data_IF_128385368011
#
_entry.id   IF_128385368011
#
_cell.length_a   1.000
_cell.length_b   1.000
_cell.length_c   1.000
_cell.angle_alpha   90.00
_cell.angle_beta   90.00
_cell.angle_gamma   90.00
#
_symmetry.space_group_name_H-M   'P 1'
#
loop_
_entity.id
_entity.type
_entity.pdbx_description
1 polymer ?
#
# COMPACT_ATOMS: atom_id res chain seq x y z
N UNK A 1 3.21 5.36 -6.30
CA UNK A 1 3.90 5.19 -5.11
C UNK A 1 4.37 6.98 -4.71
N UNK A 2 4.70 6.70 -3.60
CA UNK A 2 4.88 8.51 -2.84
C UNK A 2 6.32 9.45 -3.81
N UNK A 3 7.19 8.52 -4.18
CA UNK A 3 8.74 8.43 -5.00
C UNK A 3 8.12 9.27 -6.25
N UNK A 4 6.72 8.18 -6.97
CA UNK A 4 6.32 9.01 -8.17
C UNK A 4 5.73 9.95 -8.00
N UNK A 5 5.82 11.29 -7.09
CA UNK A 5 5.26 12.68 -7.12
C UNK A 5 3.83 12.18 -7.04
N UNK A 6 3.32 11.40 -6.29
CA UNK A 6 1.71 11.11 -6.33
C UNK A 6 0.96 12.39 -5.25
N UNK A 7 0.17 12.96 -5.64
CA UNK A 7 -0.09 14.31 -4.68
C UNK A 7 0.66 15.00 -4.52
N UNK A 8 2.04 15.27 -5.25
CA UNK A 8 3.14 16.30 -4.98
C UNK A 8 3.33 16.64 -6.64
N UNK A 9 2.15 17.12 -7.40
CA UNK A 9 2.31 17.45 -9.10
C UNK A 9 2.07 16.29 -10.08
N UNK A 10 1.84 15.33 -9.52
CA UNK A 10 0.97 14.24 -10.29
C UNK A 10 -0.16 13.94 -9.67
N UNK A 11 -1.49 14.21 -11.01
CA UNK A 11 -3.03 14.29 -10.20
C UNK A 11 -3.64 12.96 -10.26
N UNK A 12 -4.48 12.44 -9.28
CA UNK A 12 -4.86 11.17 -8.97
C UNK A 12 -5.15 10.24 -10.77
N UNK A 13 -6.06 11.08 -11.76
CA UNK A 13 -5.95 10.79 -12.95
C UNK A 13 -5.04 10.32 -13.74
N UNK A 14 -3.89 11.11 -13.80
CA UNK A 14 -2.83 10.58 -14.44
C UNK A 14 -1.92 9.69 -13.88
N UNK A 15 -1.87 9.50 -12.40
CA UNK A 15 -1.49 8.75 -12.27
C UNK A 15 -2.23 7.17 -12.04
N UNK A 16 -3.04 6.83 -12.28
CA UNK A 16 -4.19 5.67 -12.49
C UNK A 16 -3.62 5.40 -13.96
N UNK A 17 -3.60 6.41 -15.02
CA UNK A 17 -3.19 5.85 -16.39
C UNK A 17 -1.86 5.72 -16.52
N UNK A 18 -1.13 6.14 -15.97
CA UNK A 18 0.51 5.86 -15.40
C UNK A 18 0.29 4.30 -15.19
N UNK A 19 -0.21 3.75 -14.29
CA UNK A 19 -0.58 2.74 -13.28
C UNK A 19 -1.13 2.05 -14.48
N UNK A 20 -2.11 1.83 -14.99
CA UNK A 20 -2.65 0.96 -16.15
C UNK A 20 -1.58 0.36 -17.34
N UNK A 21 -0.98 1.64 -17.67
CA UNK A 21 -0.03 1.26 -18.65
C UNK A 21 1.21 0.89 -18.14
N UNK A 22 1.82 0.78 -17.17
CA UNK A 22 2.67 0.61 -16.62
C UNK A 22 2.14 -1.36 -16.38
N UNK A 23 1.34 -1.50 -15.54
CA UNK A 23 0.38 -3.12 -15.47
C UNK A 23 0.83 -3.90 -16.84
N UNK A 24 0.64 -3.12 -17.93
CA UNK A 24 -0.05 -3.87 -19.77
C UNK A 24 1.73 -3.97 -20.00
N UNK A 25 2.44 -3.21 -19.85
CA UNK A 25 3.53 -3.00 -19.86
C UNK A 25 4.58 -4.26 -19.28
N UNK A 26 4.42 -4.26 -18.20
CA UNK A 26 4.95 -5.72 -17.25
C UNK A 26 4.26 -6.73 -17.84
N UNK A 27 3.42 -6.78 -18.02
CA UNK A 27 2.49 -8.29 -18.65
C UNK A 27 3.51 -8.40 -20.14
N UNK A 28 3.72 -7.63 -21.13
CA UNK A 28 4.17 -8.11 -21.96
C UNK A 28 5.72 -8.73 -21.87
N UNK A 29 6.47 -8.22 -20.90
CA UNK A 29 7.41 -8.62 -20.64
C UNK A 29 7.84 -9.73 -19.26
N UNK A 30 6.57 -10.19 -19.11
CA UNK A 30 6.84 -11.04 -17.92
C UNK A 30 6.99 -10.94 -16.69
N UNK A 31 7.13 -9.34 -16.29
CA UNK A 31 7.29 -8.56 -15.32
C UNK A 31 6.56 -8.15 -14.63
N UNK A 32 6.00 -8.41 -13.16
CA UNK A 32 5.13 -8.16 -11.86
C UNK A 32 5.47 -6.55 -11.51
N UNK A 33 4.24 -5.82 -11.27
CA UNK A 33 4.44 -4.53 -10.53
C UNK A 33 3.13 -4.61 -9.81
N UNK A 34 3.23 -3.94 -8.93
CA UNK A 34 2.36 -3.25 -8.03
C UNK A 34 1.81 -2.26 -7.79
N UNK A 35 1.01 -1.61 -8.11
CA UNK A 35 0.24 -0.36 -8.43
C UNK A 35 -0.33 0.35 -7.26
N UNK A 36 0.32 1.64 -6.66
CA UNK A 36 0.07 2.40 -5.52
C UNK A 36 -1.63 3.00 -5.91
N UNK A 37 -2.86 2.30 -4.73
CA UNK A 37 -4.27 2.90 -4.64
C UNK A 37 -4.29 3.96 -2.88
N UNK A 38 -5.17 4.90 -3.68
CA UNK A 38 -5.20 5.99 -2.82
C UNK A 38 -6.32 6.96 -2.77
N UNK A 39 -6.65 8.25 -2.25
CA UNK A 39 -7.62 8.73 -2.30
C UNK A 39 -7.90 10.11 -2.69
N UNK A 40 -6.72 10.12 -3.29
CA UNK A 40 -6.45 11.84 -3.91
C UNK A 40 -6.75 11.98 -5.13
N UNK A 41 -8.33 11.31 -5.65
CA UNK A 41 -9.09 12.29 -6.16
C UNK A 41 -10.38 12.79 -5.88
N UNK A 42 -10.08 12.56 -4.09
CA UNK A 42 -11.62 13.47 -3.48
C UNK A 42 -10.72 14.84 -2.87
N UNK A 43 -12.19 15.54 -3.48
CA UNK A 43 -11.50 17.21 -3.37
C UNK A 43 -10.89 17.42 -1.83
N UNK A 44 -10.56 18.46 -1.68
CA UNK A 44 -9.49 19.09 -0.89
C UNK A 44 -11.50 19.74 -0.01
N UNK A 45 -10.67 18.80 1.46
CA UNK A 45 -11.73 19.09 1.88
C UNK A 45 -12.55 18.03 3.29
N UNK A 46 -13.56 18.19 3.97
CA UNK A 46 -13.70 16.90 4.47
C UNK A 46 -14.82 15.73 3.81
N UNK A 47 -14.24 14.83 3.96
CA UNK A 47 -15.27 13.43 3.03
C UNK A 47 -15.38 12.17 4.23
N UNK A 48 -16.58 11.68 4.06
CA UNK A 48 -16.58 10.98 5.02
C UNK A 48 -16.42 9.57 4.66
N UNK A 49 -16.10 8.72 6.24
CA UNK A 49 -15.76 7.40 5.53
C UNK A 49 -16.41 6.59 4.42
N UNK A 50 -17.15 6.56 4.04
CA UNK A 50 -17.91 6.20 2.76
C UNK A 50 -16.90 6.24 1.72
N UNK A 51 -17.76 7.71 1.06
CA UNK A 51 -16.60 8.35 0.16
C UNK A 51 -15.11 7.89 0.62
N UNK A 52 -14.42 7.93 1.46
CA UNK A 52 -13.02 7.60 0.97
C UNK A 52 -12.88 5.85 1.17
N UNK A 53 -13.75 4.92 1.50
CA UNK A 53 -14.12 3.71 1.27
C UNK A 53 -14.23 3.95 -0.75
N UNK A 54 -15.19 4.44 -1.12
CA UNK A 54 -15.57 4.36 -2.08
C UNK A 54 -14.52 4.94 -3.33
N UNK A 55 -13.76 5.58 -2.62
CA UNK A 55 -12.31 6.21 -3.66
C UNK A 55 -11.72 4.81 -3.81
N UNK A 56 -11.20 4.57 -2.83
CA UNK A 56 -10.37 3.40 -2.56
C UNK A 56 -10.63 2.42 -3.92
N UNK A 57 -11.80 2.03 -3.83
CA UNK A 57 -12.32 0.70 -4.38
C UNK A 57 -12.39 1.35 -6.04
N UNK A 58 -12.61 2.55 -6.23
CA UNK A 58 -12.76 2.96 -8.05
C UNK A 58 -11.49 2.81 -8.42
N UNK A 59 -10.70 2.98 -7.55
CA UNK A 59 -8.87 2.82 -7.81
C UNK A 59 -8.49 1.59 -7.84
N UNK A 60 -8.46 0.65 -6.94
CA UNK A 60 -8.57 -0.38 -7.15
C UNK A 60 -9.34 -1.50 -7.94
N UNK A 61 -10.74 -0.92 -8.61
CA UNK A 61 -11.40 -1.68 -9.62
C UNK A 61 -10.45 -1.25 -10.96
N UNK A 62 -10.12 0.17 -11.14
CA UNK A 62 -8.92 0.33 -12.31
C UNK A 62 -8.14 -0.56 -12.65
N UNK A 63 -7.25 -0.37 -11.52
CA UNK A 63 -5.83 -0.92 -11.33
C UNK A 63 -6.22 -2.31 -11.72
N UNK A 64 -7.16 -3.41 -11.26
CA UNK A 64 -7.33 -5.02 -11.04
C UNK A 64 -7.95 -4.90 -12.57
N UNK A 65 -8.99 -4.27 -12.99
CA UNK A 65 -9.35 -4.64 -14.64
C UNK A 65 -8.42 -4.35 -15.73
N UNK A 66 -7.03 -3.53 -15.40
CA UNK A 66 -5.72 -3.92 -16.20
C UNK A 66 -4.95 -4.82 -15.71
N UNK A 67 -5.84 -5.92 -14.89
CA UNK A 67 -4.79 -7.09 -14.62
C UNK A 67 -3.86 -6.77 -13.56
N UNK A 68 -3.47 -5.88 -12.88
CA UNK A 68 -2.63 -5.02 -11.88
C UNK A 68 -3.04 -5.92 -10.68
N UNK A 69 -2.14 -5.80 -9.69
CA UNK A 69 -1.93 -5.99 -8.40
C UNK A 69 -1.75 -4.87 -7.72
N UNK A 70 -2.24 -4.34 -6.43
CA UNK A 70 -2.35 -2.99 -5.83
C UNK A 70 -1.65 -3.09 -4.25
N UNK A 71 -1.13 -1.61 -4.18
CA UNK A 71 -0.74 -1.54 -2.61
C UNK A 71 -1.26 -0.16 -2.10
N UNK A 72 -1.82 -0.50 -1.10
CA UNK A 72 -3.31 0.47 -0.41
C UNK A 72 -2.56 1.58 0.15
N UNK A 73 -2.42 2.94 -0.48
CA UNK A 73 -1.52 3.72 0.43
C UNK A 73 -2.20 4.57 1.31
N UNK A 74 -1.16 5.07 2.18
CA UNK A 74 -1.63 5.72 3.54
C UNK A 74 -3.00 7.06 2.69
N UNK A 75 -3.75 7.47 3.05
CA UNK A 75 -4.99 8.72 2.89
C UNK A 75 -4.88 9.63 4.02
N UNK A 76 -4.57 10.94 3.50
CA UNK A 76 -4.93 11.90 4.15
C UNK A 76 -6.06 12.37 4.37
N UNK A 77 -7.58 11.85 3.75
CA UNK A 77 -8.49 12.03 3.92
C UNK A 77 -8.70 11.26 4.94
N UNK A 78 -8.46 10.24 4.74
CA UNK A 78 -8.98 8.64 6.21
C UNK A 78 -7.86 9.32 7.52
N UNK A 79 -6.93 10.08 7.59
CA UNK A 79 -6.02 10.38 8.65
C UNK A 79 -6.76 11.71 9.33
N UNK A 80 -7.97 12.34 8.34
CA UNK A 80 -8.58 13.58 8.93
C UNK A 80 -10.11 13.20 9.66
N UNK A 81 -10.46 12.04 8.83
CA UNK A 81 -11.83 11.90 9.29
C UNK A 81 -12.30 10.84 10.12
N UNK A 82 -11.31 9.92 10.60
CA UNK A 82 -11.25 8.84 11.47
C UNK A 82 -10.97 9.17 12.77
N UNK A 83 -11.84 8.20 13.33
CA UNK A 83 -12.03 8.74 15.14
C UNK A 83 -11.28 7.86 16.06
N UNK A 84 -11.27 6.65 15.30
CA UNK A 84 -11.07 5.41 15.96
C UNK A 84 -9.30 4.69 15.47
N UNK A 85 -9.51 3.85 15.73
CA UNK A 85 -8.61 2.71 15.30
C UNK A 85 -9.58 1.20 14.07
N UNK A 86 -10.71 1.40 15.08
CA UNK A 86 -11.95 0.57 13.99
C UNK A 86 -12.07 1.39 13.04
N UNK A 87 -12.71 2.40 12.32
CA UNK A 87 -12.66 3.15 11.48
C UNK A 87 -11.57 3.02 10.16
N UNK A 88 -10.29 2.71 11.10
CA UNK A 88 -9.60 2.23 10.00
C UNK A 88 -9.23 1.20 9.53
N UNK A 89 -9.84 -0.09 10.49
CA UNK A 89 -9.84 -1.56 10.10
C UNK A 89 -11.49 -1.79 9.80
N UNK A 90 -12.37 -0.62 9.56
CA UNK A 90 -13.39 -1.52 8.78
C UNK A 90 -13.63 -0.76 7.13
N UNK A 91 -12.44 0.58 6.93
CA UNK A 91 -11.87 0.91 5.53
C UNK A 91 -11.19 0.10 5.05
N UNK A 92 -9.71 0.03 6.17
CA UNK A 92 -9.25 -1.51 4.60
C UNK A 92 -9.85 -2.26 4.85
N UNK A 93 -10.19 -2.90 5.65
CA UNK A 93 -11.20 -4.37 6.00
C UNK A 93 -12.36 -4.25 4.61
N UNK A 94 -12.96 -3.67 4.17
CA UNK A 94 -13.88 -3.16 3.34
C UNK A 94 -12.68 -3.30 1.83
N UNK A 95 -12.02 -2.38 1.95
CA UNK A 95 -11.34 -2.62 0.32
C UNK A 95 -10.15 -3.81 0.47
N UNK A 96 -10.10 -4.76 1.26
CA UNK A 96 -9.17 -6.13 1.44
C UNK A 96 -10.42 -7.46 0.77
N UNK A 97 -11.33 -6.94 0.82
CA UNK A 97 -12.73 -8.10 0.86
C UNK A 97 -12.78 -8.00 -0.63
N UNK A 98 -12.92 -6.42 -0.88
CA UNK A 98 -13.35 -6.22 -2.29
C UNK A 98 -12.32 -6.65 -3.34
N UNK A 99 -10.55 -6.57 -3.42
CA UNK A 99 -10.12 -7.14 -3.90
C UNK A 99 -9.61 -8.08 -4.14
N UNK A 100 -9.71 -8.66 -5.91
CA UNK A 100 -9.72 -9.93 -6.31
C UNK A 100 -8.98 -10.86 -6.06
N UNK A 101 -7.38 -9.49 -5.72
CA UNK A 101 -6.24 -10.38 -5.62
C UNK A 101 -5.76 -9.98 -4.00
N UNK A 102 -4.68 -10.48 -3.54
CA UNK A 102 -3.86 -10.52 -2.39
C UNK A 102 -3.49 -9.17 -2.53
N UNK A 103 -3.44 -8.42 -1.34
CA UNK A 103 -2.90 -6.89 -1.74
C UNK A 103 -1.27 -6.41 -0.56
N UNK A 104 -1.16 -5.26 -0.75
CA UNK A 104 0.30 -4.92 -0.07
C UNK A 104 -0.31 -3.63 0.98
N UNK A 105 -0.23 -3.69 1.91
CA UNK A 105 -0.28 -2.36 3.20
C UNK A 105 0.83 -1.61 2.88
N UNK A 106 0.66 -0.02 3.27
CA UNK A 106 1.18 0.73 2.81
C UNK A 106 1.22 1.47 4.02
N UNK A 107 2.33 2.18 4.91
CA UNK A 107 2.03 2.71 6.39
C UNK A 107 3.28 4.06 6.26
N UNK A 108 2.66 5.21 5.69
CA UNK A 108 3.75 6.35 5.93
C UNK A 108 3.89 6.94 6.86
N UNK A 109 5.17 7.47 7.35
CA UNK A 109 5.07 8.12 8.69
C UNK A 109 4.86 9.46 8.35
N UNK A 110 4.87 9.98 9.22
CA UNK A 110 4.79 11.22 9.66
C UNK A 110 6.20 12.76 9.24
N UNK A 111 6.81 11.85 9.30
CA UNK A 111 8.71 12.37 8.64
C UNK A 111 8.32 12.56 7.24
N UNK A 112 7.73 11.79 6.16
CA UNK A 112 7.29 11.90 5.38
C UNK A 112 5.87 12.64 4.81
N UNK A 113 5.44 12.58 5.53
CA UNK A 113 3.89 13.37 5.18
C UNK A 113 3.01 13.54 6.71
N UNK A 114 3.67 14.73 7.33
CA UNK A 114 3.05 15.60 8.33
C UNK A 114 1.37 15.47 8.33
N UNK A 115 0.74 15.02 7.35
CA UNK A 115 -0.85 15.04 7.51
C UNK A 115 -1.41 14.01 7.50
N UNK A 116 -0.44 12.58 7.99
CA UNK A 116 -0.50 11.75 8.43
C UNK A 116 -0.42 11.54 10.18
N UNK A 117 -0.43 12.25 10.47
CA UNK A 117 -0.44 12.27 12.63
C UNK A 117 -1.85 11.75 12.76
N UNK A 118 -1.62 10.58 13.71
CA UNK A 118 -2.57 9.82 14.06
C UNK A 118 -3.04 8.52 13.24
N UNK A 119 -2.12 8.22 12.40
CA UNK A 119 -2.22 7.15 11.80
C UNK A 119 -2.60 6.25 11.87
N UNK A 120 -3.82 5.20 11.25
CA UNK A 120 -4.06 3.86 12.09
C UNK A 120 -4.65 4.36 14.05
N UNK A 121 -5.08 5.14 13.96
CA UNK A 121 -6.25 6.03 15.42
C UNK A 121 -4.98 5.88 16.48
N UNK A 122 -4.01 6.32 16.61
CA UNK A 122 -3.10 6.74 17.55
C UNK A 122 -1.87 7.74 17.22
N UNK A 123 -1.47 8.51 18.13
CA UNK A 123 -0.46 9.34 17.34
C UNK A 123 0.64 8.23 18.82
N UNK A 124 0.75 7.19 19.83
CA UNK A 124 1.05 5.94 19.85
C UNK A 124 1.40 4.75 18.75
N UNK A 125 3.12 5.11 18.72
CA UNK A 125 3.21 3.97 17.27
C UNK A 125 3.01 2.65 18.03
N UNK A 126 2.65 2.21 19.48
CA UNK A 126 2.86 0.81 19.23
C UNK A 126 1.29 0.36 19.60
N UNK A 127 0.60 1.35 20.17
CA UNK A 127 -1.16 1.12 19.97
C UNK A 127 -1.52 1.27 18.04
N UNK A 128 -0.80 1.83 17.66
CA UNK A 128 -0.68 2.06 15.98
C UNK A 128 -0.32 0.39 15.19
N UNK A 129 0.22 0.08 15.71
CA UNK A 129 1.35 -1.40 15.33
C UNK A 129 -0.27 -2.85 15.76
N UNK A 130 -0.44 -1.93 16.83
CA UNK A 130 -1.84 -3.13 17.61
C UNK A 130 -2.99 -2.95 16.39
N UNK A 131 -3.10 -2.04 15.79
CA UNK A 131 -4.07 -1.82 14.78
C UNK A 131 -4.04 -2.59 13.41
N UNK A 132 -2.33 -2.59 12.75
CA UNK A 132 -1.80 -2.95 11.65
C UNK A 132 -2.15 -4.33 11.86
N UNK A 133 -1.49 -4.89 13.12
CA UNK A 133 -1.75 -6.53 13.64
C UNK A 133 -2.79 -7.08 13.66
N UNK A 134 -3.91 -5.94 14.19
CA UNK A 134 -5.01 -6.81 14.16
C UNK A 134 -5.99 -6.59 12.71
N UNK A 135 -5.54 -6.21 11.80
CA UNK A 135 -6.02 -6.39 10.53
C UNK A 135 -5.13 -7.17 9.53
N UNK A 136 -4.20 -7.58 9.91
CA UNK A 136 -3.26 -8.54 9.26
C UNK A 136 -3.43 -9.84 9.81
N UNK A 137 -3.95 -10.07 10.81
CA UNK A 137 -4.47 -11.38 10.78
C UNK A 137 -6.02 -11.69 10.50
N UNK A 138 -6.95 -10.41 11.04
CA UNK A 138 -7.88 -10.81 10.32
C UNK A 138 -8.50 -11.28 9.02
N UNK A 139 -7.45 -10.65 8.21
CA UNK A 139 -7.16 -10.87 6.50
C UNK A 139 -5.67 -11.41 6.01
N UNK A 140 -5.11 -12.53 6.65
CA UNK A 140 -3.84 -13.07 6.54
C UNK A 140 -3.44 -13.59 4.84
N UNK A 141 -4.82 -14.45 4.91
CA UNK A 141 -4.84 -14.72 3.30
C UNK A 141 -4.49 -14.00 1.98
N UNK A 142 -5.26 -12.49 2.25
CA UNK A 142 -5.71 -11.41 1.51
C UNK A 142 -4.46 -10.21 1.44
N UNK A 143 -3.38 -10.00 2.43
CA UNK A 143 -2.27 -9.19 2.50
C UNK A 143 -1.05 -10.20 2.52
N UNK A 144 -0.51 -9.78 1.38
CA UNK A 144 1.02 -10.51 1.18
C UNK A 144 2.06 -9.77 2.14
N UNK A 145 2.22 -8.06 2.43
CA UNK A 145 2.72 -8.05 3.27
C UNK A 145 2.17 -6.16 3.40
N UNK A 146 3.20 -5.61 4.23
CA UNK A 146 3.29 -3.99 4.66
C UNK A 146 4.70 -3.63 4.41
N UNK A 147 4.22 -2.45 3.46
CA UNK A 147 5.88 -1.49 3.33
C UNK A 147 5.58 -0.64 4.64
N UNK A 148 6.15 -0.67 5.33
CA UNK A 148 6.61 0.69 5.90
C UNK A 148 7.53 1.51 6.25
N UNK A 149 7.29 2.60 6.29
CA UNK A 149 8.47 3.90 6.33
C UNK A 149 8.50 5.13 7.63
N UNK A 150 8.99 4.69 8.78
CA UNK A 150 8.84 4.99 9.92
C UNK A 150 10.45 5.06 10.31
N UNK A 151 11.69 4.84 9.61
CA UNK A 151 12.63 5.25 9.91
C UNK A 151 13.30 4.41 11.38
N UNK A 152 12.56 3.35 11.73
CA UNK A 152 12.60 2.86 12.83
C UNK A 152 13.07 1.67 12.71
N UNK A 153 14.25 0.93 12.43
CA UNK A 153 14.20 -0.01 11.92
C UNK A 153 14.26 -1.62 13.53
N UNK A 154 14.26 -0.91 14.35
CA UNK A 154 13.61 -1.89 15.70
C UNK A 154 12.52 -2.43 15.83
N UNK A 155 11.56 -1.23 15.55
CA UNK A 155 9.85 -1.47 14.97
C UNK A 155 9.33 -1.81 13.87
N UNK A 156 10.23 -1.69 12.89
CA UNK A 156 10.21 -2.74 11.96
C UNK A 156 10.52 -4.04 12.07
N UNK A 157 11.49 -4.25 12.78
CA UNK A 157 11.29 -5.81 13.15
C UNK A 157 10.96 -6.40 14.32
N UNK A 158 10.24 -5.82 15.37
CA UNK A 158 9.35 -5.93 16.03
C UNK A 158 8.22 -6.27 15.25
N UNK A 159 7.54 -5.49 14.21
CA UNK A 159 6.02 -5.57 13.76
C UNK A 159 6.07 -7.15 12.65
N UNK A 160 7.47 -7.33 12.34
CA UNK A 160 7.47 -8.27 11.14
C UNK A 160 7.55 -9.63 12.60
N UNK A 161 7.68 -9.93 13.32
CA UNK A 161 7.18 -11.07 14.23
C UNK A 161 5.74 -11.17 14.48
N UNK A 162 5.14 -9.62 14.38
CA UNK A 162 3.66 -9.79 14.95
C UNK A 162 3.00 -10.14 13.88
N UNK A 163 3.27 -10.39 13.03
CA UNK A 163 2.62 -10.26 11.42
C UNK A 163 1.89 -11.86 11.42
N UNK A 164 1.42 -12.29 10.81
CA UNK A 164 0.80 -13.60 10.14
C UNK A 164 1.73 -14.19 9.38
N UNK A 165 1.74 -15.62 9.33
CA UNK A 165 2.97 -16.24 8.72
C UNK A 165 2.48 -16.08 7.60
N UNK A 166 3.42 -15.81 6.23
CA UNK A 166 2.81 -15.84 5.06
C UNK A 166 2.58 -13.99 4.92
N UNK A 167 2.19 -13.08 5.44
CA UNK A 167 2.66 -11.47 4.98
C UNK A 167 4.02 -11.13 5.57
N UNK A 168 4.49 -10.70 4.54
CA UNK A 168 5.88 -10.35 4.69
C UNK A 168 5.72 -8.52 4.82
N UNK A 169 6.87 -8.27 5.69
CA UNK A 169 7.01 -7.28 6.19
C UNK A 169 8.37 -6.53 5.63
N UNK A 170 8.38 -5.24 4.49
CA UNK A 170 9.48 -4.69 3.97
C UNK A 170 10.06 -3.56 4.41
N UNK A 171 11.08 -3.15 4.56
CA UNK A 171 10.98 -1.43 4.81
C UNK A 171 10.98 -0.66 3.77
N UNK A 172 10.73 0.58 3.66
CA UNK A 172 10.58 1.46 2.87
C UNK A 172 11.85 1.73 1.98
N UNK A 173 12.81 0.96 1.38
CA UNK A 173 14.10 1.49 0.64
C UNK A 173 14.06 2.89 -0.03
N UNK A 174 14.87 3.57 0.99
CA UNK A 174 15.65 4.93 -0.08
C UNK A 174 17.06 4.12 -0.08
N UNK A 175 16.93 3.46 -1.12
CA UNK A 175 18.22 3.14 -1.53
C UNK A 175 19.12 4.19 -2.40
N UNK A 176 19.60 5.03 -1.63
CA UNK A 176 20.54 5.67 -2.24
C UNK A 176 21.32 4.60 -2.84
N UNK A 177 21.75 4.73 -4.14
CA UNK A 177 22.90 4.03 -4.53
C UNK A 177 22.81 5.31 -5.62
N UNK A 178 24.48 5.02 -6.16
CA UNK A 178 25.62 6.37 -6.95
C UNK A 178 25.37 5.62 -8.49
N UNK A 179 25.12 6.93 -9.67
CA UNK A 179 25.08 6.89 -10.88
C UNK A 179 24.04 6.97 -11.84
N UNK A 180 24.07 7.91 -12.61
CA UNK A 180 23.73 8.20 -13.94
C UNK A 180 23.68 7.36 -14.94
N UNK A 181 22.46 6.23 -14.87
CA UNK A 181 21.82 6.47 -16.42
C UNK A 181 20.32 6.58 -16.06
N UNK A 182 19.84 6.93 -17.42
CA UNK A 182 17.89 7.43 -17.37
C UNK A 182 17.12 6.09 -17.60
N UNK A 183 17.28 4.78 -17.89
CA UNK A 183 16.92 3.76 -17.42
C UNK A 183 16.43 3.09 -16.93
N UNK A 184 16.88 3.81 -15.39
CA UNK A 184 16.39 3.38 -13.85
C UNK A 184 15.74 3.37 -13.00
N UNK A 185 14.70 4.14 -13.83
CA UNK A 185 13.55 5.11 -13.07
C UNK A 185 12.33 3.90 -12.42
N UNK A 186 12.05 2.86 -13.10
CA UNK A 186 10.77 1.59 -12.81
C UNK A 186 11.41 0.64 -11.72
N UNK A 187 12.27 0.87 -10.61
CA UNK A 187 12.56 -0.24 -9.88
C UNK A 187 12.26 -0.02 -8.26
N UNK A 188 11.01 -0.21 -7.94
CA UNK A 188 10.69 -0.09 -6.39
C UNK A 188 9.72 -1.59 -6.02
N UNK A 189 9.38 -2.28 -7.13
CA UNK A 189 9.20 -3.10 -6.79
C UNK A 189 9.67 -4.51 -6.48
N UNK A 190 11.28 -4.46 -7.08
CA UNK A 190 11.86 -5.53 -6.77
C UNK A 190 12.19 -6.58 -6.31
N UNK A 191 12.73 -5.67 -5.06
CA UNK A 191 12.85 -6.54 -3.28
C UNK A 191 11.98 -6.93 -2.61
N UNK A 192 10.85 -5.92 -2.72
CA UNK A 192 9.39 -7.03 -2.21
C UNK A 192 9.38 -7.68 -2.11
N UNK A 193 9.52 -8.33 -3.43
CA UNK A 193 9.51 -9.85 -4.67
C UNK A 193 10.57 -10.85 -3.94
N UNK A 194 11.49 -10.14 -4.16
CA UNK A 194 12.95 -11.36 -3.89
C UNK A 194 12.52 -12.15 -2.36
N UNK A 195 12.26 -11.01 -1.32
CA UNK A 195 11.87 -12.10 0.01
C UNK A 195 10.71 -12.77 0.06
N UNK A 196 9.63 -12.24 -0.79
CA UNK A 196 8.51 -12.84 -0.58
C UNK A 196 8.41 -14.31 -1.54
N UNK A 197 9.74 -14.49 -2.45
CA UNK A 197 9.83 -15.82 -3.02
C UNK A 197 10.18 -17.10 -2.06
N UNK A 198 9.92 -17.05 -0.88
CA UNK A 198 9.98 -17.70 -0.26
C UNK A 198 8.79 -18.21 0.28
N UNK A 199 7.59 -17.56 0.01
CA UNK A 199 6.29 -17.70 0.75
C UNK A 199 5.39 -17.67 -0.74
N UNK A 200 5.72 -17.47 -1.62
CA UNK A 200 4.82 -17.74 -3.07
C UNK A 200 5.44 -18.85 -3.70
N UNK A 201 5.20 -20.24 -2.44
CA UNK A 201 4.79 -21.62 -3.35
C UNK A 201 3.86 -21.73 -4.90
N UNK A 202 4.38 -22.17 -5.48
CA UNK A 202 3.30 -22.63 -6.76
C UNK A 202 2.23 -23.37 -6.62
N UNK A 203 0.99 -22.48 -6.06
CA UNK A 203 -0.30 -22.63 -6.34
C UNK A 203 -0.95 -22.97 -8.05
N UNK A 204 -0.86 -23.61 -8.49
CA UNK A 204 -1.43 -23.78 -9.36
C UNK A 204 -2.87 -23.15 -10.01
N UNK A 205 -2.72 -22.42 -10.97
CA UNK A 205 -4.38 -22.24 -11.42
C UNK A 205 -5.25 -22.91 -11.35
N UNK A 206 -6.63 -23.14 -10.86
CA UNK A 206 -7.61 -23.70 -10.38
C UNK A 206 -7.84 -24.39 -12.10
N UNK A 207 -7.72 -24.94 -12.87
CA UNK A 207 -8.96 -24.91 -14.39
C UNK A 207 -10.51 -24.75 -14.06
#
# INVERSE_FOLDING_TARGET
>A
MDTAQRGMGLDAATALELGRRTVREAASCGGRVVVGIATDQLPAGPATLSEIADAYLEQLEQIESAGGSVVIMASRQLARAATSADDYLAIYGRVIEAASRPVILHWLGTMFDPQLTGYWGSDDLDAAVDTVVTLAHAHADAILGIKVSLLDAGREGDLRRRLPGGCGCSPAMISTMPSSSPATRAVIATRFWAHSRSYLGTRPLRS
#
